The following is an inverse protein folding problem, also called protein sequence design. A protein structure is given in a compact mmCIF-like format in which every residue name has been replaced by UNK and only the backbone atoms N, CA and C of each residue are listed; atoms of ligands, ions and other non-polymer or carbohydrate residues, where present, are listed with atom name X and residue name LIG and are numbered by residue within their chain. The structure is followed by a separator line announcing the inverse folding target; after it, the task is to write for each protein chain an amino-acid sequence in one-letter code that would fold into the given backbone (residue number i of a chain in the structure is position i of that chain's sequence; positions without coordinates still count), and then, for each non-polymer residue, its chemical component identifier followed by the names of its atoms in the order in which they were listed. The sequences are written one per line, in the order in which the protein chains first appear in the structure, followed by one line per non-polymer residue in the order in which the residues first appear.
data_IF_036496369497
#
_entry.id   IF_036496369497
#
_cell.length_a   1.000
_cell.length_b   1.000
_cell.length_c   1.000
_cell.angle_alpha   90.00
_cell.angle_beta   90.00
_cell.angle_gamma   90.00
#
_symmetry.space_group_name_H-M   'P 1'
#
loop_
_entity.id
_entity.type
_entity.pdbx_description
1 polymer ?
#
# COMPACT_ATOMS: atom_id res chain seq x y z
N UNK A 1 2.25 -4.90 20.96
CA UNK A 1 3.37 -4.28 19.99
C UNK A 1 3.74 -5.07 18.52
N UNK A 2 3.83 -3.78 18.22
CA UNK A 2 3.91 -3.95 16.17
C UNK A 2 5.19 -3.36 16.22
N UNK A 3 6.38 -4.23 15.50
CA UNK A 3 7.44 -3.73 15.12
C UNK A 3 7.70 -3.03 13.24
N UNK A 4 7.99 -2.20 12.83
CA UNK A 4 8.06 -1.73 11.54
C UNK A 4 9.03 -1.34 10.98
N UNK A 5 9.82 -2.01 10.16
CA UNK A 5 11.44 -1.19 9.86
C UNK A 5 11.26 -0.03 8.61
N UNK A 6 9.57 0.38 8.68
CA UNK A 6 9.47 1.88 7.65
C UNK A 6 9.39 2.94 8.82
N UNK A 7 9.48 3.92 7.85
CA UNK A 7 9.49 5.24 8.91
C UNK A 7 8.28 6.08 9.61
N UNK A 8 7.57 5.43 8.64
CA UNK A 8 5.84 5.52 8.84
C UNK A 8 4.90 4.64 9.22
N UNK A 9 3.88 4.69 9.57
CA UNK A 9 2.73 3.30 9.29
C UNK A 9 2.12 3.17 8.18
N UNK A 10 1.60 2.57 7.50
CA UNK A 10 0.92 2.19 6.47
C UNK A 10 1.35 1.24 5.63
N UNK A 11 2.93 1.12 5.45
CA UNK A 11 3.40 0.01 4.12
C UNK A 11 2.69 0.54 2.85
N UNK A 12 2.57 -0.37 2.20
CA UNK A 12 1.93 -0.03 0.81
C UNK A 12 0.40 0.67 1.21
N UNK A 13 -0.01 1.31 1.93
CA UNK A 13 -1.38 2.11 2.45
C UNK A 13 -0.32 3.38 2.64
N UNK A 14 0.77 4.21 2.31
CA UNK A 14 1.31 4.80 2.29
C UNK A 14 1.42 6.42 1.87
N UNK A 15 1.71 7.64 2.01
CA UNK A 15 1.51 8.72 2.10
C UNK A 15 2.79 9.14 2.09
N UNK A 16 3.40 10.02 0.87
CA UNK A 16 4.69 11.13 1.29
C UNK A 16 4.10 12.58 1.06
N UNK A 17 4.82 13.15 2.34
CA UNK A 17 4.52 14.76 1.99
C UNK A 17 5.32 15.31 1.13
N UNK A 18 5.30 16.46 0.35
CA UNK A 18 6.69 17.13 -0.36
C UNK A 18 5.94 18.30 -0.82
N UNK A 19 6.80 19.33 -0.71
CA UNK A 19 5.97 20.84 -0.85
C UNK A 19 4.55 20.87 -1.12
N UNK A 20 4.31 21.10 0.18
CA UNK A 20 3.15 21.26 0.44
C UNK A 20 2.36 19.99 -0.12
N UNK A 21 2.51 19.48 -0.63
CA UNK A 21 1.35 18.30 -0.95
C UNK A 21 1.11 17.06 -0.12
N UNK A 22 0.10 16.16 -1.01
CA UNK A 22 0.78 15.13 -0.35
C UNK A 22 0.07 13.99 -1.01
N UNK A 23 0.90 12.73 -1.39
CA UNK A 23 0.82 11.62 -2.53
C UNK A 23 0.86 10.23 -2.04
N UNK A 24 -0.32 10.18 -2.01
CA UNK A 24 -1.03 8.85 -1.86
C UNK A 24 -0.14 7.87 -3.13
N UNK A 25 1.38 7.65 -2.58
CA UNK A 25 1.99 6.48 -3.69
C UNK A 25 1.90 5.24 -3.71
N UNK A 26 1.42 5.16 -2.42
CA UNK A 26 0.76 3.33 -2.11
C UNK A 26 -0.73 3.28 -2.80
N UNK A 27 -1.53 2.57 -2.36
CA UNK A 27 -2.35 2.09 -2.26
C UNK A 27 -3.48 3.51 -2.12
N UNK A 28 -4.45 3.74 -3.53
CA UNK A 28 -5.07 5.02 -4.03
C UNK A 28 -6.53 5.00 -3.09
N UNK A 29 -6.73 3.91 -2.63
CA UNK A 29 -8.21 3.70 -2.16
C UNK A 29 -8.52 2.76 -1.64
N UNK A 30 -9.70 2.32 -0.77
CA UNK A 30 -10.24 1.08 0.02
C UNK A 30 -11.91 0.52 -0.91
N UNK A 31 -12.05 -0.56 -0.55
CA UNK A 31 -13.34 -0.77 -0.34
C UNK A 31 -13.49 -2.35 -0.02
N UNK A 32 -14.66 -2.33 0.51
CA UNK A 32 -14.76 -3.53 1.20
C UNK A 32 -16.03 -4.21 0.74
N UNK A 33 -15.97 -5.69 0.88
CA UNK A 33 -16.76 -6.29 0.07
C UNK A 33 -16.94 -7.35 1.42
N UNK A 34 -16.40 -7.77 2.60
CA UNK A 34 -16.81 -8.43 4.14
C UNK A 34 -17.51 -7.42 4.85
N UNK A 35 -18.26 -8.09 5.41
CA UNK A 35 -18.89 -7.58 7.18
C UNK A 35 -18.12 -6.80 7.75
N UNK A 36 -17.39 -7.09 8.19
CA UNK A 36 -15.88 -7.13 9.25
C UNK A 36 -14.88 -5.84 8.86
N UNK A 37 -14.58 -6.13 7.77
CA UNK A 37 -13.80 -4.35 7.05
C UNK A 37 -14.99 -3.09 6.43
N UNK A 38 -16.01 -3.62 6.45
CA UNK A 38 -16.56 -2.57 6.20
C UNK A 38 -17.35 -2.08 7.32
N UNK A 39 -17.51 -2.59 8.50
CA UNK A 39 -17.74 -1.93 9.93
C UNK A 39 -16.21 -1.34 10.32
N UNK A 40 -14.74 -1.90 10.14
CA UNK A 40 -13.69 -0.90 10.27
C UNK A 40 -13.87 0.64 9.41
N UNK A 41 -14.27 0.48 8.44
CA UNK A 41 -14.55 1.59 7.39
C UNK A 41 -15.35 2.37 7.94
N UNK A 42 -16.55 1.72 8.21
CA UNK A 42 -17.65 2.89 9.00
C UNK A 42 -17.17 3.51 10.39
N UNK A 43 -16.65 3.28 11.40
CA UNK A 43 -15.74 3.49 11.97
C UNK A 43 -14.79 4.54 11.76
N UNK A 44 -14.13 4.58 10.82
CA UNK A 44 -13.01 5.04 10.48
C UNK A 44 -13.41 6.47 9.61
N UNK A 45 -15.01 6.29 8.93
CA UNK A 45 -14.91 7.20 8.48
C UNK A 45 -15.79 8.48 9.22
N UNK A 46 -16.69 7.56 10.63
CA UNK A 46 -17.16 8.50 11.55
C UNK A 46 -16.37 8.76 12.71
N UNK A 47 -15.01 8.77 12.21
CA UNK A 47 -13.73 8.72 13.30
C UNK A 47 -12.99 10.60 12.40
N UNK A 48 -13.53 10.87 10.81
CA UNK A 48 -13.12 11.84 10.12
C UNK A 48 -11.87 11.44 9.31
N UNK A 49 -11.11 9.36 9.67
CA UNK A 49 -10.07 9.56 8.86
C UNK A 49 -10.43 8.97 7.82
N UNK A 50 -11.58 8.39 7.19
CA UNK A 50 -12.19 8.26 6.12
C UNK A 50 -13.26 9.12 5.44
N UNK A 51 -12.80 9.25 3.84
CA UNK A 51 -14.21 9.64 3.43
C UNK A 51 -14.43 9.34 1.89
N UNK A 52 -15.53 9.29 1.50
CA UNK A 52 -16.22 9.01 0.62
C UNK A 52 -15.84 9.43 -1.07
N UNK A 53 -15.39 8.96 -2.26
CA UNK A 53 -14.18 9.71 -3.35
C UNK A 53 -15.27 8.86 -5.01
N UNK A 54 -15.63 9.91 -5.20
CA UNK A 54 -16.11 9.33 -6.45
C UNK A 54 -15.30 8.98 -7.43
N UNK A 55 -14.59 8.08 -8.05
CA UNK A 55 -13.63 7.92 -8.78
C UNK A 55 -14.36 7.88 -10.00
N UNK A 56 -15.18 7.72 -10.70
CA UNK A 56 -16.32 7.62 -11.73
C UNK A 56 -17.76 7.72 -11.53
N UNK A 57 -18.81 8.29 -12.54
CA UNK A 57 -20.08 8.68 -12.52
C UNK A 57 -21.12 7.27 -11.66
N UNK A 58 -20.60 6.10 -11.44
CA UNK A 58 -20.85 4.74 -11.13
C UNK A 58 -20.35 4.35 -10.16
N UNK A 59 -18.81 4.80 -9.88
CA UNK A 59 -18.54 4.11 -8.57
C UNK A 59 -17.96 5.03 -7.55
N UNK A 60 -18.36 5.04 -6.04
CA UNK A 60 -17.75 5.56 -5.07
C UNK A 60 -16.75 4.41 -4.21
N UNK A 61 -15.67 5.14 -3.77
CA UNK A 61 -14.56 4.16 -3.02
C UNK A 61 -14.42 5.28 -1.86
N UNK A 62 -13.10 4.45 -0.96
CA UNK A 62 -13.21 4.95 0.14
C UNK A 62 -11.94 5.80 0.27
N UNK A 63 -11.49 6.96 0.53
CA UNK A 63 -10.10 7.18 0.69
C UNK A 63 -9.83 7.04 2.12
N UNK A 64 -8.73 7.73 2.51
CA UNK A 64 -7.97 8.06 3.60
C UNK A 64 -7.83 9.57 3.81
N UNK A 65 -8.39 10.19 4.98
CA UNK A 65 -8.90 11.97 5.16
C UNK A 65 -7.83 12.57 6.18
N UNK A 66 -6.88 13.52 6.00
CA UNK A 66 -6.47 14.18 4.62
C UNK A 66 -5.22 13.19 3.82
N UNK A 67 -5.28 11.53 4.26
CA UNK A 67 -4.28 11.12 3.19
C UNK A 67 -4.55 9.64 3.51
N UNK A 68 -4.09 8.56 2.32
CA UNK A 68 -4.45 7.26 2.50
C UNK A 68 -4.10 6.78 3.76
N UNK A 69 -2.59 6.99 4.61
CA UNK A 69 -2.52 6.93 5.99
C UNK A 69 -3.14 7.16 7.08
N UNK A 70 -4.52 7.90 7.08
CA UNK A 70 -4.99 8.00 8.55
C UNK A 70 -5.68 6.73 8.29
N UNK A 71 -5.64 5.87 7.21
CA UNK A 71 -6.93 4.73 7.71
C UNK A 71 -5.64 3.74 8.62
N UNK A 72 -4.87 3.47 8.27
CA UNK A 72 -4.05 2.76 9.06
C UNK A 72 -3.51 3.54 10.42
N UNK A 73 -3.10 4.50 10.60
CA UNK A 73 -3.14 5.61 11.51
C UNK A 73 -4.42 5.32 12.92
N UNK A 74 -5.84 5.22 12.23
CA UNK A 74 -7.17 4.69 12.47
C UNK A 74 -7.08 3.59 13.80
N UNK A 75 -6.42 2.91 12.32
CA UNK A 75 -6.14 1.00 12.76
C UNK A 75 -4.98 0.77 14.07
N UNK A 76 -4.34 1.57 14.21
CA UNK A 76 -3.06 1.76 15.00
C UNK A 76 -3.52 2.25 16.70
N UNK A 77 -4.63 2.99 16.46
CA UNK A 77 -4.94 3.90 17.83
C UNK A 77 -5.08 2.37 19.39
N UNK A 78 -4.00 2.96 20.30
CA UNK A 78 -3.95 2.47 21.61
C UNK A 78 -3.11 0.76 21.46
N UNK A 79 -2.14 0.87 19.96
CA UNK A 79 -1.25 0.23 19.71
C UNK A 79 0.05 0.42 20.45
N UNK A 80 1.35 -0.08 20.77
CA UNK A 80 2.66 0.19 21.00
C UNK A 80 3.26 -0.20 19.51
N UNK A 81 3.70 0.88 19.07
CA UNK A 81 4.26 0.34 17.81
C UNK A 81 5.59 1.47 17.61
N UNK A 82 7.00 0.29 17.88
CA UNK A 82 8.07 0.77 17.16
C UNK A 82 8.44 1.13 15.79
N UNK A 83 8.93 1.91 14.98
CA UNK A 83 9.04 1.92 13.64
C UNK A 83 10.52 2.37 13.74
N UNK A 84 11.53 2.27 12.20
CA UNK A 84 12.51 2.27 12.05
C UNK A 84 13.68 0.74 12.49
N UNK A 85 12.74 -0.14 12.58
CA UNK A 85 13.71 -1.20 12.99
C UNK A 85 13.26 -2.35 12.51
N UNK A 86 14.13 -2.61 11.45
CA UNK A 86 13.90 -4.27 10.76
C UNK A 86 14.85 -5.33 11.62
N UNK A 87 13.50 -6.29 12.18
CA UNK A 87 13.58 -7.40 11.87
C UNK A 87 14.48 -8.49 11.40
N UNK A 88 15.85 -8.71 11.82
CA UNK A 88 16.77 -9.80 10.61
C UNK A 88 16.33 -11.15 10.85
N UNK A 89 15.95 -11.28 12.02
CA UNK A 89 16.04 -13.06 12.51
C UNK A 89 15.16 -13.06 13.84
N UNK A 90 14.59 -14.43 14.02
CA UNK A 90 13.96 -14.72 14.47
C UNK A 90 14.12 -16.29 15.77
N UNK A 91 14.48 -16.05 16.93
CA UNK A 91 14.74 -17.62 17.28
C UNK A 91 14.09 -17.68 18.64
N UNK A 92 14.17 -19.05 19.65
CA UNK A 92 13.19 -19.44 20.28
C UNK A 92 14.28 -19.01 21.54
N UNK A 93 13.70 -18.08 22.61
CA UNK A 93 14.21 -17.77 24.04
C UNK A 93 13.51 -18.34 25.18
N UNK A 94 14.13 -19.55 25.65
CA UNK A 94 13.32 -20.69 26.20
C UNK A 94 11.72 -21.00 25.64
N UNK A 95 10.54 -20.27 26.29
CA UNK A 95 9.30 -20.26 25.74
C UNK A 95 8.83 -19.89 24.53
N UNK A 96 9.45 -18.37 24.52
CA UNK A 96 9.30 -17.31 23.89
C UNK A 96 9.85 -17.46 22.28
N UNK A 97 9.61 -16.23 21.30
CA UNK A 97 9.84 -16.34 20.72
C UNK A 97 10.65 -14.97 20.50
N UNK A 98 11.95 -14.64 20.38
CA UNK A 98 12.80 -13.55 20.18
C UNK A 98 12.99 -13.19 18.15
N UNK A 99 12.84 -11.62 18.66
CA UNK A 99 12.95 -10.92 17.46
C UNK A 99 14.10 -10.09 17.48
N UNK A 100 15.06 -9.95 16.60
CA UNK A 100 16.48 -9.67 16.68
C UNK A 100 16.68 -8.47 15.06
N UNK A 101 17.05 -7.74 15.97
CA UNK A 101 17.99 -7.02 14.72
C UNK A 101 19.60 -6.78 14.84
N UNK A 102 20.64 -5.88 13.72
CA UNK A 102 22.05 -6.46 13.77
C UNK A 102 22.40 -6.07 15.30
N UNK A 103 21.78 -5.43 16.00
CA UNK A 103 22.46 -5.04 17.23
C UNK A 103 21.81 -5.49 18.61
N UNK A 104 21.12 -6.74 18.47
CA UNK A 104 20.52 -8.09 19.31
C UNK A 104 19.08 -7.88 19.81
N UNK A 105 18.30 -8.29 20.61
CA UNK A 105 16.69 -8.17 21.09
C UNK A 105 16.57 -7.22 20.74
N UNK A 106 14.96 -7.40 20.20
CA UNK A 106 14.39 -6.32 19.97
C UNK A 106 13.22 -6.14 20.83
N UNK A 107 12.63 -7.63 21.00
CA UNK A 107 11.17 -7.94 21.35
C UNK A 107 11.13 -9.47 21.59
N UNK A 108 10.33 -9.64 22.56
CA UNK A 108 10.17 -11.34 23.20
C UNK A 108 8.50 -11.20 23.59
N UNK A 109 8.42 -12.51 22.92
CA UNK A 109 6.92 -12.39 23.23
C UNK A 109 6.36 -14.24 23.07
N UNK A 110 5.42 -14.57 23.44
CA UNK A 110 4.51 -15.93 23.75
C UNK A 110 4.13 -16.58 22.24
N UNK A 111 3.47 -15.43 21.58
CA UNK A 111 3.16 -15.45 20.40
C UNK A 111 3.40 -14.30 19.35
N UNK A 112 3.45 -14.53 18.26
CA UNK A 112 4.04 -13.50 17.14
C UNK A 112 3.09 -13.71 15.49
N UNK A 113 2.97 -12.60 14.92
CA UNK A 113 2.13 -12.50 13.83
C UNK A 113 3.13 -11.57 12.76
N UNK A 114 3.88 -12.32 12.06
CA UNK A 114 4.53 -12.10 11.33
C UNK A 114 3.50 -11.28 9.38
N UNK A 115 3.57 -10.19 9.31
CA UNK A 115 3.03 -9.89 8.15
C UNK A 115 4.05 -8.69 7.45
N UNK A 116 5.01 -9.54 7.14
CA UNK A 116 5.39 -8.23 5.90
C UNK A 116 5.34 -9.25 4.98
N UNK A 117 5.59 -8.11 3.66
CA UNK A 117 5.26 -9.49 2.16
C UNK A 117 6.50 -10.68 2.27
N UNK A 118 5.01 -11.50 1.46
CA UNK A 118 5.48 -13.09 1.72
C UNK A 118 7.40 -12.76 1.36
N UNK A 119 7.73 -12.51 0.33
CA UNK A 119 9.35 -13.43 0.16
C UNK A 119 10.18 -12.40 1.67
N UNK A 120 9.88 -11.68 2.11
CA UNK A 120 10.49 -10.83 3.43
C UNK A 120 10.25 -11.96 4.72
N UNK A 121 8.79 -12.93 4.49
CA UNK A 121 7.95 -13.38 5.53
C UNK A 121 8.85 -14.47 4.92
N UNK A 122 8.74 -14.81 4.27
CA UNK A 122 9.72 -16.58 3.82
C UNK A 122 11.43 -16.82 4.78
N UNK A 123 11.82 -15.24 4.21
CA UNK A 123 13.39 -15.46 4.38
C UNK A 123 13.35 -15.19 6.46
N UNK A 124 12.46 -14.45 6.85
CA UNK A 124 12.58 -14.28 8.24
C UNK A 124 12.08 -15.80 8.93
N UNK A 125 11.13 -16.19 8.30
CA UNK A 125 10.38 -17.89 8.81
C UNK A 125 11.52 -19.21 8.56
N UNK A 126 12.68 -19.09 7.34
CA UNK A 126 13.09 -20.62 6.76
C UNK A 126 13.49 -20.93 7.98
N UNK A 127 14.47 -20.30 8.93
CA UNK A 127 14.81 -21.97 9.61
C UNK A 127 14.26 -21.94 11.06
N UNK A 128 13.21 -21.36 11.41
CA UNK A 128 12.14 -21.32 12.37
C UNK A 128 11.45 -21.92 12.15
N UNK A 129 10.36 -22.06 10.90
CA UNK A 129 8.93 -22.14 10.63
C UNK A 129 8.97 -22.27 9.20
N UNK A 130 9.89 -23.60 8.92
CA UNK A 130 10.05 -24.03 7.55
C UNK A 130 8.81 -23.87 6.58
N UNK A 131 7.16 -24.31 7.57
CA UNK A 131 6.50 -24.90 6.42
C UNK A 131 5.50 -23.05 6.36
N UNK A 132 5.52 -22.45 7.22
CA UNK A 132 5.02 -21.03 6.67
C UNK A 132 5.56 -20.55 5.84
N UNK A 133 7.69 -20.47 6.19
CA UNK A 133 7.92 -19.79 4.91
C UNK A 133 7.57 -20.72 3.84
N UNK A 134 7.71 -21.77 3.47
CA UNK A 134 6.91 -22.62 1.97
C UNK A 134 5.50 -21.97 1.60
N UNK A 135 4.86 -21.69 2.42
CA UNK A 135 3.21 -20.75 2.24
C UNK A 135 3.80 -19.28 1.38
N UNK A 136 4.44 -18.81 1.96
CA UNK A 136 5.43 -17.42 1.71
C UNK A 136 5.93 -17.00 0.38
N UNK A 137 6.22 -18.63 -0.05
CA UNK A 137 7.50 -18.60 -1.27
C UNK A 137 6.74 -18.88 -2.79
N UNK A 138 5.62 -19.38 -1.99
CA UNK A 138 4.09 -19.43 -3.53
C UNK A 138 4.07 -18.31 -3.87
N UNK A 139 3.90 -17.38 -3.28
CA UNK A 139 2.73 -16.26 -3.81
C UNK A 139 4.34 -15.71 -5.00
N UNK A 140 3.71 -14.61 -6.00
CA UNK A 140 4.28 -14.13 -6.52
C UNK A 140 3.63 -12.61 -6.66
N UNK A 141 4.58 -11.63 -7.17
CA UNK A 141 4.07 -9.94 -6.76
C UNK A 141 4.12 -9.23 -8.50
N UNK A 142 3.39 -8.45 -8.94
CA UNK A 142 3.60 -7.45 -10.35
C UNK A 142 4.34 -6.06 -8.98
N UNK A 143 5.82 -5.79 -9.71
CA UNK A 143 5.67 -4.44 -9.15
C UNK A 143 5.31 -3.56 -9.60
N UNK A 144 5.43 -2.05 -8.82
CA UNK A 144 5.09 -0.64 -9.10
C UNK A 144 5.75 0.25 -9.09
N UNK A 145 6.24 1.08 -10.40
CA UNK A 145 6.51 2.45 -10.53
C UNK A 145 5.31 3.17 -10.22
N UNK A 146 5.70 4.34 -9.01
CA UNK A 146 5.15 5.65 -8.57
C UNK A 146 5.64 6.65 -8.61
N UNK A 147 5.19 7.31 -9.52
CA UNK A 147 6.19 8.89 -9.87
C UNK A 147 4.94 10.00 -9.12
N UNK A 148 5.74 10.90 -8.44
CA UNK A 148 5.11 11.85 -7.56
C UNK A 148 5.27 13.46 -8.16
N UNK A 149 4.67 14.42 -8.56
CA UNK A 149 4.81 15.50 -9.46
C UNK A 149 4.29 16.22 -8.83
N UNK A 150 4.87 17.52 -8.70
CA UNK A 150 4.93 19.10 -8.19
C UNK A 150 4.48 19.49 -9.30
N UNK A 151 3.15 20.20 -9.95
CA UNK A 151 3.39 21.18 -11.04
C UNK A 151 3.23 22.29 -10.70
N UNK A 152 3.34 23.60 -11.44
CA UNK A 152 3.15 24.92 -11.35
C UNK A 152 1.69 25.07 -11.66
N UNK A 153 0.99 24.42 -12.30
CA UNK A 153 -0.65 24.79 -12.52
C UNK A 153 -1.38 23.68 -12.25
N UNK A 154 -2.27 23.77 -12.26
CA UNK A 154 -3.72 22.58 -12.15
C UNK A 154 -3.68 21.72 -13.43
N UNK A 155 -4.02 20.59 -13.01
CA UNK A 155 -3.92 19.71 -13.89
C UNK A 155 -5.27 18.50 -14.05
N UNK A 156 -6.48 19.46 -12.95
CA UNK A 156 -7.52 18.83 -13.03
C UNK A 156 -8.41 18.32 -14.21
N UNK A 157 -8.27 18.74 -15.38
CA UNK A 157 -8.87 18.50 -16.80
C UNK A 157 -7.74 17.48 -17.34
N UNK A 158 -8.51 16.46 -16.99
CA UNK A 158 -7.87 15.20 -17.95
C UNK A 158 -8.68 14.98 -19.01
N UNK A 159 -8.34 15.38 -20.49
CA UNK A 159 -8.92 14.69 -21.47
C UNK A 159 -9.72 15.88 -21.87
N UNK A 160 -10.47 15.94 -23.14
CA UNK A 160 -11.25 16.38 -24.12
C UNK A 160 -12.09 17.37 -23.50
N UNK A 161 -13.02 16.46 -23.02
CA UNK A 161 -13.96 17.02 -22.09
C UNK A 161 -13.99 17.77 -21.06
N UNK A 162 -14.47 18.49 -20.55
CA UNK A 162 -14.48 20.11 -19.62
C UNK A 162 -15.29 18.99 -18.31
N UNK A 163 -15.82 17.65 -18.48
CA UNK A 163 -16.44 17.29 -17.35
C UNK A 163 -15.94 15.88 -16.41
N UNK A 164 -14.10 15.25 -16.99
CA UNK A 164 -13.69 14.03 -16.71
C UNK A 164 -12.51 15.08 -15.64
N UNK A 165 -12.79 15.08 -14.31
CA UNK A 165 -12.39 14.50 -12.42
C UNK A 165 -11.61 13.59 -12.39
N UNK A 166 -11.73 12.45 -12.74
CA UNK A 166 -11.66 10.96 -12.75
C UNK A 166 -9.95 10.86 -12.88
N UNK A 167 -9.60 9.85 -12.47
CA UNK A 167 -8.15 9.11 -12.50
C UNK A 167 -8.27 8.39 -13.82
N UNK A 168 -6.94 8.70 -14.24
CA UNK A 168 -6.74 8.35 -15.35
C UNK A 168 -6.08 6.71 -15.26
N UNK A 169 -6.93 5.71 -16.71
CA UNK A 169 -5.78 4.18 -16.47
C UNK A 169 -5.59 4.27 -18.46
N UNK A 170 -4.53 3.86 -18.50
CA UNK A 170 -4.17 3.15 -19.86
C UNK A 170 -3.12 1.79 -19.67
N UNK A 171 -3.73 0.78 -19.34
CA UNK A 171 -2.82 -0.22 -18.83
C UNK A 171 -1.60 -0.50 -19.92
N UNK A 172 -2.60 -0.58 -21.24
CA UNK A 172 -1.60 -0.77 -22.88
C UNK A 172 -0.46 0.06 -22.71
N UNK A 173 -0.63 1.11 -22.83
CA UNK A 173 0.62 2.38 -22.41
C UNK A 173 1.08 2.39 -21.40
N UNK A 174 1.35 1.94 -20.05
CA UNK A 174 1.72 1.64 -19.27
C UNK A 174 1.47 2.27 -17.63
N UNK A 175 0.35 2.79 -17.98
CA UNK A 175 -0.61 3.65 -16.92
C UNK A 175 -1.71 3.01 -16.11
N UNK A 176 -1.13 2.22 -14.79
CA UNK A 176 -2.09 1.56 -13.86
C UNK A 176 -3.06 2.30 -13.81
N UNK A 177 -2.57 3.50 -13.08
CA UNK A 177 -3.64 4.71 -12.59
C UNK A 177 -2.84 5.95 -12.40
N UNK A 178 -3.44 7.00 -13.09
CA UNK A 178 -2.76 8.23 -12.55
C UNK A 178 -4.12 9.38 -11.99
N UNK A 179 -3.21 10.19 -10.73
CA UNK A 179 -4.61 10.70 -10.10
C UNK A 179 -4.06 12.01 -9.73
N UNK A 180 -4.53 13.18 -10.11
CA UNK A 180 -4.38 14.41 -9.44
C UNK A 180 -5.36 14.49 -8.01
N UNK A 181 -3.87 14.86 -6.87
CA UNK A 181 -3.99 14.48 -5.67
C UNK A 181 -5.37 15.44 -5.29
N UNK A 182 -4.88 16.70 -5.82
CA UNK A 182 -6.03 17.82 -5.47
C UNK A 182 -7.90 17.55 -6.07
N UNK A 183 -7.96 16.68 -6.86
CA UNK A 183 -9.41 15.80 -7.05
C UNK A 183 -9.96 15.50 -5.72
N UNK A 184 -9.27 14.65 -5.08
CA UNK A 184 -9.60 13.62 -3.76
C UNK A 184 -10.70 14.44 -3.12
N UNK A 185 -10.49 15.72 -2.80
CA UNK A 185 -10.63 16.76 -1.42
C UNK A 185 -11.40 17.84 -2.19
N UNK A 186 -11.84 17.95 -3.50
CA UNK A 186 -12.44 18.89 -4.00
C UNK A 186 -14.12 18.41 -3.55
N UNK A 187 -14.37 19.44 -3.19
CA UNK A 187 -16.06 19.35 -2.93
C UNK A 187 -16.20 21.13 -3.39
N UNK A 188 -15.82 21.77 -4.56
CA UNK A 188 -16.62 22.86 -4.89
C UNK A 188 -15.95 22.63 -6.41
N UNK A 189 -16.40 24.26 -6.57
CA UNK A 189 -15.98 24.46 -8.25
C UNK A 189 -14.47 24.42 -8.70
N UNK A 190 -14.30 23.61 -9.35
CA UNK A 190 -12.70 23.62 -10.45
C UNK A 190 -11.77 24.87 -10.07
N UNK A 191 -10.78 24.48 -9.30
CA UNK A 191 -10.15 25.72 -8.85
C UNK A 191 -9.29 26.14 -10.14
N UNK A 192 -8.92 27.90 -10.46
CA UNK A 192 -8.41 28.20 -11.49
C UNK A 192 -7.18 27.70 -11.73
N UNK A 193 -7.15 27.59 -12.90
CA UNK A 193 -5.68 26.92 -13.61
C UNK A 193 -4.14 27.66 -13.58
N UNK A 194 -4.58 28.53 -12.85
CA UNK A 194 -3.24 29.31 -11.94
C UNK A 194 -2.60 28.39 -10.84
N UNK A 195 -3.49 27.79 -10.05
CA UNK A 195 -3.07 26.91 -8.62
C UNK A 195 -2.10 25.51 -8.91
N UNK A 196 -0.88 25.66 -7.86
CA UNK A 196 -0.16 24.75 -7.79
C UNK A 196 -1.16 23.14 -7.97
N UNK A 197 -0.65 21.95 -8.67
CA UNK A 197 -1.06 20.83 -8.44
C UNK A 197 0.00 19.52 -8.16
N UNK A 198 -0.56 18.48 -7.89
CA UNK A 198 0.12 17.59 -7.36
C UNK A 198 -0.36 16.21 -8.58
N UNK A 199 0.33 15.48 -8.86
CA UNK A 199 -0.49 14.02 -9.37
C UNK A 199 0.76 12.80 -9.08
N UNK A 200 -0.23 12.03 -8.96
CA UNK A 200 0.47 10.53 -8.96
C UNK A 200 0.24 9.77 -10.41
N UNK A 201 1.41 9.19 -10.66
CA UNK A 201 0.79 8.04 -12.20
C UNK A 201 1.79 7.02 -11.30
N UNK A 202 0.93 5.89 -11.17
CA UNK A 202 0.96 4.74 -10.66
C UNK A 202 1.24 3.63 -11.98
N UNK A 203 2.50 3.09 -12.57
CA UNK A 203 2.87 2.31 -13.39
C UNK A 203 1.66 0.89 -13.50
N UNK A 204 1.65 0.31 -14.83
CA UNK A 204 1.10 -0.66 -14.92
C UNK A 204 2.11 -2.02 -14.30
N UNK A 205 1.89 -3.28 -14.08
CA UNK A 205 2.65 -4.25 -13.41
C UNK A 205 3.80 -4.51 -14.71
N UNK A 206 2.74 -4.76 -15.56
CA UNK A 206 3.73 -5.52 -16.73
C UNK A 206 4.78 -4.33 -17.14
N UNK A 207 4.63 -3.00 -17.14
CA UNK A 207 5.54 -1.84 -17.57
C UNK A 207 6.76 -1.64 -16.64
N UNK A 208 6.11 -2.01 -15.16
CA UNK A 208 7.27 -1.68 -13.87
C UNK A 208 8.33 -2.89 -14.14
N UNK A 209 7.54 -4.07 -14.64
CA UNK A 209 8.74 -5.36 -14.22
C UNK A 209 9.77 -5.39 -15.21
N UNK A 210 9.13 -4.76 -17.03
CA UNK A 210 10.10 -4.57 -17.94
C UNK A 210 10.91 -3.50 -17.47
N UNK A 211 10.93 -2.34 -16.88
CA UNK A 211 11.38 -1.62 -16.53
C UNK A 211 12.22 -1.32 -14.54
N UNK A 212 12.14 -2.34 -14.24
CA UNK A 212 12.79 -2.57 -12.88
C UNK A 212 13.64 -2.23 -12.50
N UNK A 213 14.91 -2.35 -13.12
CA UNK A 213 16.01 -1.49 -13.01
C UNK A 213 16.59 -0.45 -13.30
N UNK A 214 15.46 0.37 -14.25
CA UNK A 214 15.49 1.52 -14.84
C UNK A 214 15.93 2.76 -13.46
N UNK A 215 16.94 4.00 -13.92
CA UNK A 215 16.93 4.76 -12.73
C UNK A 215 15.47 6.11 -12.41
N UNK A 216 15.41 6.32 -11.33
CA UNK A 216 14.34 6.96 -11.10
C UNK A 216 13.95 8.44 -11.82
N UNK A 217 15.11 9.25 -12.24
CA UNK A 217 14.69 10.13 -13.71
C UNK A 217 14.34 9.44 -14.78
N UNK A 218 14.78 8.53 -15.59
CA UNK A 218 14.34 7.89 -16.53
C UNK A 218 12.99 7.50 -16.86
N UNK A 219 12.56 6.42 -15.27
CA UNK A 219 11.30 6.01 -14.92
C UNK A 219 10.05 7.20 -15.08
N UNK A 220 10.62 8.80 -14.58
CA UNK A 220 10.08 10.01 -14.31
C UNK A 220 9.62 10.16 -15.78
N UNK A 221 10.73 10.32 -16.44
CA UNK A 221 10.92 10.85 -18.01
C UNK A 221 9.47 10.40 -19.09
N UNK A 222 10.07 9.17 -18.97
CA UNK A 222 8.85 8.25 -19.48
C UNK A 222 7.61 7.85 -19.05
N UNK A 223 7.28 7.79 -17.80
CA UNK A 223 6.10 8.17 -17.24
C UNK A 223 5.64 9.26 -17.87
N UNK A 224 5.99 10.35 -17.81
CA UNK A 224 5.27 12.09 -18.31
C UNK A 224 5.29 11.80 -19.52
N UNK A 225 5.93 11.36 -20.68
CA UNK A 225 5.94 10.68 -21.99
C UNK A 225 4.24 10.51 -21.88
N UNK A 226 4.51 9.07 -21.76
CA UNK A 226 3.18 8.56 -21.49
C UNK A 226 1.80 9.19 -21.11
N UNK A 227 1.99 9.74 -20.25
CA UNK A 227 0.95 10.78 -19.19
C UNK A 227 0.57 11.61 -20.55
N UNK A 228 1.56 12.55 -21.48
CA UNK A 228 1.06 12.78 -22.47
C UNK A 228 0.32 12.86 -23.41
N UNK A 229 0.84 11.40 -23.53
CA UNK A 229 0.08 11.03 -25.22
C UNK A 229 -1.19 10.54 -24.85
N UNK A 230 -1.34 10.07 -23.74
CA UNK A 230 -2.50 9.19 -22.76
C UNK A 230 -4.00 10.41 -22.85
N UNK A 231 -3.16 11.09 -22.16
CA UNK A 231 -4.20 12.56 -21.26
C UNK A 231 -4.34 13.80 -22.30
N UNK A 232 -3.80 13.55 -23.78
CA UNK A 232 -4.29 14.77 -24.93
C UNK A 232 -3.42 16.17 -24.49
N UNK A 233 -3.01 16.17 -23.63
CA UNK A 233 -2.53 17.42 -22.93
C UNK A 233 -1.11 17.33 -22.27
N UNK A 234 -0.62 18.62 -22.21
CA UNK A 234 1.12 18.78 -21.57
C UNK A 234 0.81 18.75 -20.50
N UNK A 235 1.68 18.26 -19.74
CA UNK A 235 2.11 18.74 -18.22
C UNK A 235 2.23 19.95 -18.04
N UNK A 236 1.70 20.42 -17.27
CA UNK A 236 2.42 21.99 -16.80
C UNK A 236 3.79 21.87 -16.40
N UNK A 237 4.67 23.17 -16.23
CA UNK A 237 5.86 23.25 -15.44
C UNK A 237 6.22 22.09 -14.11
N UNK A 238 6.96 21.49 -14.42
CA UNK A 238 7.46 20.47 -12.98
C UNK A 238 8.25 20.87 -12.27
N UNK A 239 7.82 21.37 -10.88
CA UNK A 239 8.32 22.02 -10.32
C UNK A 239 9.20 21.13 -9.40
N UNK A 240 8.70 19.72 -9.36
CA UNK A 240 9.51 18.69 -8.40
C UNK A 240 9.16 17.76 -8.73
N UNK A 241 9.92 16.52 -8.77
CA UNK A 241 9.63 15.27 -9.17
C UNK A 241 10.33 14.07 -8.63
N UNK A 242 9.56 13.02 -8.48
CA UNK A 242 10.20 11.73 -7.56
C UNK A 242 9.41 10.43 -7.79
N UNK A 243 10.39 9.56 -7.70
CA UNK A 243 9.83 8.34 -8.00
C UNK A 243 10.07 7.32 -6.87
N UNK A 244 9.13 6.32 -6.92
CA UNK A 244 9.48 4.96 -6.01
C UNK A 244 8.95 3.79 -6.51
N UNK A 245 9.46 2.85 -6.42
CA UNK A 245 9.25 1.37 -6.75
C UNK A 245 8.90 0.61 -5.41
N UNK A 246 7.89 0.23 -5.99
CA UNK A 246 7.12 -1.12 -5.00
C UNK A 246 7.70 -2.33 -5.31
N UNK A 247 8.45 -3.08 -5.24
CA UNK A 247 8.83 -4.32 -5.56
C UNK A 247 7.61 -5.51 -5.26
N UNK A 248 7.26 -5.17 -4.21
CA UNK A 248 6.11 -6.48 -3.87
C UNK A 248 4.46 -5.52 -3.90
N UNK A 249 4.25 -5.29 -5.06
CA UNK A 249 3.33 -3.97 -5.00
C UNK A 249 1.36 -4.69 -5.12
N UNK A 250 1.39 -5.20 -5.75
CA UNK A 250 0.38 -6.17 -6.44
C UNK A 250 0.68 -7.39 -6.59
N UNK A 251 -0.23 -8.26 -5.63
CA UNK A 251 -0.30 -9.77 -6.06
C UNK A 251 -0.63 -10.15 -6.96
N UNK A 252 0.02 -11.13 -7.72
CA UNK A 252 -1.03 -11.83 -9.05
C UNK A 252 -0.55 -13.33 -8.55
N UNK A 253 -0.17 -13.98 -7.83
CA UNK A 253 -0.86 -15.18 -7.20
C UNK A 253 -0.68 -15.90 -6.11
N UNK A 254 -1.93 -15.83 -5.15
CA UNK A 254 -1.87 -15.49 -3.72
C UNK A 254 -1.23 -16.72 -3.23
N UNK A 255 -0.84 -17.42 -2.03
CA UNK A 255 -0.94 -18.59 -1.32
C UNK A 255 -2.49 -19.44 -1.54
N UNK A 256 -2.50 -20.62 -1.46
CA UNK A 256 -3.10 -21.71 -1.49
C UNK A 256 -4.62 -21.01 -0.30
N UNK A 257 -5.56 -21.71 -0.54
CA UNK A 257 -6.47 -21.22 0.99
C UNK A 257 -6.56 -22.37 1.70
N UNK A 258 -5.75 -23.61 1.52
CA UNK A 258 -5.70 -24.91 2.34
C UNK A 258 -3.83 -24.49 2.79
N UNK A 259 -3.35 -23.72 2.37
CA UNK A 259 -1.80 -23.30 2.78
C UNK A 259 -1.82 -23.36 4.55
N UNK A 260 -0.72 -23.62 4.99
CA UNK A 260 -0.57 -23.38 6.60
C UNK A 260 -0.19 -21.77 6.80
N UNK A 261 -0.95 -21.57 7.84
CA UNK A 261 -0.39 -20.08 7.98
C UNK A 261 -0.46 -20.07 9.77
N UNK A 262 -0.66 -21.19 10.58
CA UNK A 262 0.27 -21.46 11.95
C UNK A 262 1.00 -22.36 11.97
N UNK A 263 2.08 -22.07 13.16
CA UNK A 263 2.57 -22.89 13.46
C UNK A 263 2.33 -24.36 14.11
N UNK A 264 3.19 -25.71 14.43
CA UNK A 264 1.87 -26.46 15.41
C UNK A 264 1.97 -26.12 16.56
N UNK A 265 2.94 -25.33 16.93
CA UNK A 265 3.12 -24.99 18.56
C UNK A 265 1.94 -23.82 18.94
N UNK A 266 1.65 -23.31 17.56
CA UNK A 266 0.84 -22.01 17.50
C UNK A 266 1.00 -20.99 18.40
N UNK A 267 2.47 -20.46 18.22
CA UNK A 267 3.41 -19.50 18.67
C UNK A 267 3.56 -18.63 17.52
N UNK A 268 3.39 -19.34 16.45
CA UNK A 268 3.78 -18.30 15.16
C UNK A 268 2.62 -18.33 14.30
N UNK A 269 2.24 -17.56 13.39
CA UNK A 269 1.12 -16.91 12.62
C UNK A 269 1.63 -16.22 11.48
N UNK A 270 1.19 -16.30 10.23
CA UNK A 270 1.62 -15.35 8.76
C UNK A 270 0.50 -14.57 9.25
N UNK A 271 0.47 -13.62 8.52
CA UNK A 271 -0.47 -12.45 7.48
C UNK A 271 -0.29 -11.99 7.01
N UNK A 272 -1.34 -11.13 5.89
CA UNK A 272 -0.44 -10.05 4.83
C UNK A 272 -1.49 -10.27 3.81
N UNK A 273 -1.75 -9.20 2.76
CA UNK A 273 -2.51 -9.53 1.60
C UNK A 273 -2.42 -10.77 0.59
N UNK A 274 -1.39 -11.17 0.78
CA UNK A 274 -1.18 -12.30 -0.18
C UNK A 274 -1.32 -13.98 0.23
N UNK A 275 -2.15 -13.87 0.84
CA UNK A 275 -3.14 -15.12 1.41
C UNK A 275 -4.24 -14.87 0.82
N UNK A 276 -4.83 -14.15 0.67
CA UNK A 276 -6.16 -13.94 -0.13
C UNK A 276 -5.95 -12.95 -1.49
N UNK A 277 -5.15 -12.24 -2.12
CA UNK A 277 -5.09 -11.78 -2.92
C UNK A 277 -4.96 -9.75 -2.64
N UNK A 278 -4.58 -9.22 -3.70
CA UNK A 278 -4.26 -8.05 -4.14
C UNK A 278 -4.92 -6.82 -3.39
N UNK A 279 -5.52 -6.73 -2.36
CA UNK A 279 -6.52 -5.90 -1.82
C UNK A 279 -6.18 -5.75 0.14
N UNK A 280 -6.46 -4.25 0.36
CA UNK A 280 -6.08 -3.96 1.63
C UNK A 280 -7.10 -4.84 2.37
N UNK A 281 -8.53 -4.97 2.38
CA UNK A 281 -9.72 -5.92 2.90
C UNK A 281 -8.29 -6.96 2.77
N UNK A 282 -7.57 -7.75 1.98
CA UNK A 282 -7.37 -9.08 2.52
C UNK A 282 -6.48 -9.24 3.66
N UNK A 283 -5.37 -7.92 3.04
CA UNK A 283 -4.07 -8.14 4.61
C UNK A 283 -4.97 -8.10 5.99
N UNK A 284 -6.13 -6.99 5.99
CA UNK A 284 -7.12 -7.25 7.12
C UNK A 284 -7.83 -8.63 7.44
N UNK A 285 -8.52 -9.04 7.17
CA UNK A 285 -9.24 -10.05 6.90
C UNK A 285 -8.05 -11.37 7.08
N UNK A 286 -6.59 -11.48 6.90
CA UNK A 286 -5.81 -12.41 7.07
C UNK A 286 -4.85 -12.19 8.72
N UNK A 287 -5.28 -10.88 8.94
CA UNK A 287 -4.70 -10.32 10.45
C UNK A 287 -6.09 -11.06 11.24
N UNK A 288 -7.07 -10.98 10.73
CA UNK A 288 -8.27 -11.19 12.27
C UNK A 288 -8.01 -12.90 12.11
N UNK A 289 -7.58 -13.43 11.18
CA UNK A 289 -7.76 -15.08 10.58
C UNK A 289 -6.31 -15.44 11.64
N UNK A 290 -5.74 -14.63 11.47
CA UNK A 290 -4.14 -15.16 12.33
C UNK A 290 -4.23 -15.11 13.84
N UNK A 291 -4.47 -14.01 14.56
CA UNK A 291 -4.95 -13.59 16.09
C UNK A 291 -6.31 -14.75 16.03
N UNK A 292 -7.16 -15.17 15.40
CA UNK A 292 -8.12 -16.02 16.32
C UNK A 292 -7.22 -17.38 16.11
N UNK A 293 -6.78 -17.81 15.15
CA UNK A 293 -6.20 -19.18 14.93
C UNK A 293 -5.03 -19.32 15.74
N UNK A 294 -3.91 -18.36 16.38
CA UNK A 294 -3.13 -18.15 17.53
C UNK A 294 -3.94 -18.52 19.17
N UNK A 295 -5.06 -17.66 19.29
CA UNK A 295 -5.85 -17.49 20.50
C UNK A 295 -6.72 -18.57 20.64
N UNK A 296 -7.60 -19.07 19.95
CA UNK A 296 -8.56 -19.66 19.94
C UNK A 296 -7.96 -21.11 20.06
N UNK A 297 -7.47 -21.32 20.66
CA UNK A 297 -6.93 -23.15 20.97
C UNK A 297 -8.49 -23.63 21.45
N UNK A 298 -8.90 -24.88 20.91
CA UNK A 298 -10.00 -25.62 21.17
C UNK A 298 -9.28 -27.09 21.78
#
# INVERSE_FOLDING_TARGET
LVVDKGRRLGGRVSTRRKNGFLFNHGAQFVTARGNEFSALLADARNSGSLKDWRINPEKTVQIGAPSMRDLPQFMARGIEIRQQIEVTNIAHIGPNIGFFDDAGLIACGRQAIVSAPAPQSARLLTNLYPDLAATAQLTTYDPCWTIMLSLAADIRRIGKSQDQLFPLRNEAAGIGLAVPETIRFANGPAPTTSEPSALTIQASGAWSQKHLYDDPPLVIARLCDIWIETAGQPLASIVDASAHLWQYAKVTRAADKDAKRHSNDRKMAIAGDWLGGSRVEHAFESGVEAYIGLCCSK
#
